data_IF_313856431874
#
_entry.id   IF_313856431874
#
_cell.length_a   1.000
_cell.length_b   1.000
_cell.length_c   1.000
_cell.angle_alpha   90.00
_cell.angle_beta   90.00
_cell.angle_gamma   90.00
#
_symmetry.space_group_name_H-M   'P 1'
#
loop_
_entity.id
_entity.type
_entity.pdbx_description
1 polymer ?
#
# COMPACT_ATOMS: atom_id res chain seq x y z
N UNK A 1 -12.35 -0.89 -0.58
CA UNK A 1 -12.99 -1.81 0.93
C UNK A 1 -13.35 -1.23 1.70
N UNK A 2 -13.97 -1.97 2.27
CA UNK A 2 -14.65 -1.56 3.63
C UNK A 2 -13.44 -0.83 4.42
N UNK A 3 -14.18 0.18 5.18
CA UNK A 3 -13.57 1.16 5.85
C UNK A 3 -13.61 0.58 7.49
N UNK A 4 -12.37 -0.30 7.16
CA UNK A 4 -12.48 -1.23 8.45
C UNK A 4 -11.89 -0.11 9.78
N UNK A 5 -12.50 -0.37 11.65
CA UNK A 5 -11.97 0.81 12.36
C UNK A 5 -10.67 -0.39 12.82
N UNK A 6 -9.84 0.46 13.42
CA UNK A 6 -8.72 -0.38 14.04
C UNK A 6 -9.13 -1.55 14.98
N UNK A 7 -10.38 -1.39 15.98
CA UNK A 7 -10.85 -2.40 16.56
C UNK A 7 -11.47 -3.33 15.97
N UNK A 8 -12.33 -3.21 14.30
CA UNK A 8 -12.79 -4.52 13.84
C UNK A 8 -11.59 -5.28 13.27
N UNK A 9 -10.52 -4.26 13.37
CA UNK A 9 -9.07 -5.27 12.54
C UNK A 9 -8.45 -6.30 13.39
N UNK A 10 -8.37 -5.61 14.97
CA UNK A 10 -8.40 -6.27 15.37
C UNK A 10 -9.18 -7.86 16.34
N UNK A 11 -10.32 -7.30 16.30
CA UNK A 11 -11.18 -8.37 16.02
C UNK A 11 -11.20 -9.65 15.16
N UNK A 12 -11.03 -9.53 13.56
CA UNK A 12 -10.81 -9.71 12.86
C UNK A 12 -9.69 -11.07 13.03
N UNK A 13 -8.13 -10.14 13.63
CA UNK A 13 -6.91 -11.37 14.17
C UNK A 13 -7.61 -12.04 15.26
N UNK A 14 -8.34 -11.39 16.48
CA UNK A 14 -9.18 -12.73 17.53
C UNK A 14 -9.66 -13.94 16.66
N UNK A 15 -10.36 -13.71 15.71
CA UNK A 15 -11.10 -14.73 14.80
C UNK A 15 -10.47 -15.99 14.59
N UNK A 16 -9.56 -15.05 13.70
CA UNK A 16 -8.18 -16.38 13.05
C UNK A 16 -7.79 -16.68 14.44
N UNK A 17 -7.40 -16.25 14.99
CA UNK A 17 -6.83 -17.32 16.58
C UNK A 17 -5.44 -17.57 16.15
N UNK A 18 -4.51 -18.20 16.97
CA UNK A 18 -3.42 -18.65 17.28
C UNK A 18 -3.12 -19.91 17.48
N UNK A 19 -1.41 -19.85 17.24
CA UNK A 19 -0.83 -21.20 17.19
C UNK A 19 -1.86 -22.79 16.59
N UNK A 20 -2.45 -23.71 17.48
CA UNK A 20 -3.26 -24.86 17.25
C UNK A 20 -4.43 -24.56 16.63
N UNK A 21 -5.38 -23.44 16.82
CA UNK A 21 -6.67 -22.99 16.97
C UNK A 21 -6.83 -21.89 15.88
N UNK A 22 -6.17 -22.11 14.51
CA UNK A 22 -6.80 -21.27 13.50
C UNK A 22 -7.88 -21.47 12.70
N UNK A 23 -8.75 -20.39 12.67
CA UNK A 23 -10.00 -20.57 11.85
C UNK A 23 -9.52 -20.07 10.25
N UNK A 24 -10.08 -20.84 9.17
CA UNK A 24 -9.80 -20.49 8.03
C UNK A 24 -10.38 -18.95 7.71
N UNK A 25 -10.01 -18.35 6.58
CA UNK A 25 -10.32 -17.04 6.31
C UNK A 25 -11.82 -16.60 5.91
N UNK A 26 -12.27 -17.81 5.72
CA UNK A 26 -13.85 -17.60 5.28
C UNK A 26 -14.27 -17.89 6.26
N UNK A 27 -14.01 -18.60 7.08
CA UNK A 27 -14.95 -18.94 8.49
C UNK A 27 -14.94 -17.51 8.95
N UNK A 28 -13.65 -16.58 9.32
CA UNK A 28 -13.44 -15.53 9.88
C UNK A 28 -14.32 -14.44 9.08
N UNK A 29 -14.46 -14.20 7.87
CA UNK A 29 -15.48 -13.91 6.94
C UNK A 29 -16.59 -14.17 7.39
N UNK A 30 -17.33 -15.18 7.75
CA UNK A 30 -18.54 -15.50 7.87
C UNK A 30 -19.05 -14.83 9.19
N UNK A 31 -18.52 -15.34 9.99
CA UNK A 31 -18.36 -14.56 11.93
C UNK A 31 -18.41 -13.00 11.86
N UNK A 32 -17.69 -12.47 11.05
CA UNK A 32 -17.56 -11.22 10.98
C UNK A 32 -18.86 -10.50 10.31
N UNK A 33 -19.05 -10.87 9.45
CA UNK A 33 -20.40 -10.32 8.75
C UNK A 33 -21.57 -10.72 9.68
N UNK A 34 -21.73 -12.26 9.86
CA UNK A 34 -22.55 -12.35 11.24
C UNK A 34 -23.50 -10.94 12.15
N UNK A 35 -21.76 -10.92 12.81
CA UNK A 35 -21.62 -9.96 13.76
C UNK A 35 -21.74 -8.27 13.05
N UNK A 36 -21.21 -8.01 11.56
CA UNK A 36 -21.92 -6.70 11.48
C UNK A 36 -22.21 -6.97 9.97
N UNK A 37 -23.83 -6.40 9.82
CA UNK A 37 -24.00 -6.78 8.37
C UNK A 37 -24.16 -5.72 7.72
N UNK A 38 -23.93 -4.89 8.36
CA UNK A 38 -24.12 -3.41 7.72
C UNK A 38 -22.77 -2.97 7.32
N UNK A 39 -21.82 -3.57 7.67
CA UNK A 39 -20.00 -3.09 7.23
C UNK A 39 -19.62 -4.60 6.79
N UNK A 40 -19.78 -5.47 5.68
CA UNK A 40 -19.57 -6.65 5.31
C UNK A 40 -18.19 -6.65 4.80
N UNK A 41 -17.42 -7.44 4.86
CA UNK A 41 -16.22 -7.64 4.08
C UNK A 41 -16.38 -9.35 3.50
N UNK A 42 -15.35 -9.36 2.53
CA UNK A 42 -14.58 -10.34 2.14
C UNK A 42 -13.74 -11.49 2.71
N UNK A 43 -13.49 -12.43 1.68
CA UNK A 43 -12.51 -13.20 2.59
C UNK A 43 -10.90 -12.86 1.90
N UNK A 44 -10.60 -11.71 0.98
CA UNK A 44 -9.83 -11.17 0.60
C UNK A 44 -9.11 -10.27 1.55
N UNK A 45 -10.37 -9.87 2.02
CA UNK A 45 -9.74 -8.24 2.81
C UNK A 45 -9.01 -9.20 4.28
N UNK A 46 -9.80 -10.39 4.46
CA UNK A 46 -8.76 -11.32 6.11
C UNK A 46 -7.79 -11.24 5.65
N UNK A 47 -7.39 -11.78 4.42
CA UNK A 47 -5.86 -12.37 3.74
C UNK A 47 -5.39 -10.71 3.82
N UNK A 48 -5.64 -9.75 3.65
CA UNK A 48 -4.55 -8.33 3.55
C UNK A 48 -4.47 -8.41 4.61
N UNK A 49 -5.34 -8.34 5.48
CA UNK A 49 -5.10 -7.80 6.85
C UNK A 49 -4.19 -8.73 8.23
N UNK A 50 -4.40 -9.99 7.53
CA UNK A 50 -3.68 -11.44 8.47
C UNK A 50 -1.87 -11.01 7.65
N UNK A 51 -1.81 -10.99 6.15
CA UNK A 51 -0.76 -10.49 5.67
C UNK A 51 0.23 -9.26 6.22
N UNK A 52 -0.58 -8.97 6.53
CA UNK A 52 -0.12 -6.90 6.67
C UNK A 52 0.24 -6.97 7.85
N UNK A 53 -0.41 -7.74 9.05
CA UNK A 53 -0.30 -7.91 10.13
C UNK A 53 0.82 -8.79 10.45
N UNK A 54 0.99 -10.07 9.55
CA UNK A 54 2.23 -10.73 10.16
C UNK A 54 4.03 -10.38 9.02
N UNK A 55 3.86 -9.06 8.56
CA UNK A 55 4.69 -8.92 7.98
C UNK A 55 5.23 -7.27 8.58
N UNK A 56 4.60 -6.36 9.22
CA UNK A 56 4.45 -5.38 9.73
C UNK A 56 4.29 -5.44 11.28
N UNK A 57 3.32 -6.36 11.90
CA UNK A 57 3.40 -6.52 13.59
C UNK A 57 1.89 -5.00 13.71
N UNK A 58 2.04 -4.17 12.84
CA UNK A 58 0.64 -3.45 12.96
C UNK A 58 -0.30 -3.37 12.59
N UNK A 59 -1.15 -3.11 13.32
CA UNK A 59 -2.49 -2.66 12.60
C UNK A 59 -3.26 -1.79 11.84
N UNK A 60 -2.34 -0.49 12.38
CA UNK A 60 -2.63 0.83 11.89
C UNK A 60 -2.15 0.78 10.32
N UNK A 61 -2.77 1.88 9.91
CA UNK A 61 -2.70 2.12 7.93
C UNK A 61 -0.98 2.51 8.19
N UNK A 62 -0.25 2.18 7.72
CA UNK A 62 1.23 2.42 7.29
C UNK A 62 0.99 3.51 6.28
N UNK A 63 1.91 4.72 6.64
CA UNK A 63 2.22 6.07 6.06
C UNK A 63 2.21 5.74 4.47
N UNK A 64 1.42 6.07 3.68
CA UNK A 64 1.29 6.02 2.00
C UNK A 64 2.34 6.15 1.84
N UNK A 65 3.46 5.78 1.09
CA UNK A 65 4.38 5.98 0.67
C UNK A 65 3.71 6.95 -0.84
N UNK A 66 4.01 8.49 -0.67
CA UNK A 66 3.77 9.10 -1.64
C UNK A 66 5.08 9.18 -2.45
N UNK A 67 4.42 9.87 -3.80
CA UNK A 67 5.30 9.88 -5.08
C UNK A 67 6.90 11.15 -4.06
N UNK A 68 7.97 10.12 -4.13
CA UNK A 68 9.31 10.98 -3.54
C UNK A 68 9.00 12.34 -3.94
N UNK A 69 8.86 13.49 -3.45
CA UNK A 69 9.17 14.77 -3.48
C UNK A 69 10.49 15.12 -3.99
N UNK A 70 10.76 15.86 -5.44
CA UNK A 70 11.81 16.20 -6.11
C UNK A 70 12.05 17.51 -4.58
N UNK A 71 13.53 17.30 -4.97
CA UNK A 71 14.52 18.19 -3.94
C UNK A 71 14.66 19.57 -4.57
N UNK A 72 15.05 20.71 -4.40
CA UNK A 72 15.34 22.12 -4.90
C UNK A 72 16.30 22.11 -6.01
N UNK A 73 17.34 21.11 -5.71
CA UNK A 73 18.89 21.76 -6.74
C UNK A 73 18.33 20.71 -7.95
N UNK A 74 17.62 19.75 -8.20
CA UNK A 74 16.97 18.54 -8.70
C UNK A 74 16.09 19.40 -9.86
N UNK A 75 15.10 20.53 -9.25
CA UNK A 75 14.19 21.37 -10.06
C UNK A 75 15.04 22.18 -10.80
N UNK A 76 15.84 22.49 -9.96
CA UNK A 76 16.94 23.53 -10.90
C UNK A 76 17.71 23.40 -11.97
N UNK A 77 17.84 21.99 -11.74
CA UNK A 77 18.77 21.61 -12.91
C UNK A 77 17.63 20.72 -14.17
N UNK A 78 16.52 20.37 -14.18
CA UNK A 78 15.53 20.35 -14.75
C UNK A 78 14.89 21.59 -15.45
N UNK A 79 14.90 22.77 -15.08
CA UNK A 79 14.72 24.13 -15.73
C UNK A 79 16.00 24.23 -16.58
N UNK A 80 17.27 24.20 -16.29
CA UNK A 80 18.65 24.19 -17.07
C UNK A 80 18.11 23.59 -18.21
N UNK A 81 18.07 22.74 -17.89
CA UNK A 81 17.74 21.20 -19.35
C UNK A 81 16.62 21.28 -20.41
N UNK A 82 15.87 22.21 -19.67
CA UNK A 82 14.63 23.03 -20.55
C UNK A 82 15.29 24.09 -21.55
N UNK A 83 16.01 24.65 -20.43
CA UNK A 83 16.42 26.45 -21.37
C UNK A 83 17.70 26.00 -22.32
N UNK A 84 18.77 24.92 -21.84
CA UNK A 84 19.88 24.81 -22.45
C UNK A 84 19.43 23.70 -23.89
N UNK A 85 18.14 23.18 -23.76
CA UNK A 85 17.32 22.80 -24.96
C UNK A 85 15.45 22.58 -25.26
N UNK A 86 15.27 23.92 -25.60
CA UNK A 86 13.73 24.23 -25.63
C UNK A 86 12.77 22.76 -26.28
N UNK A 87 13.61 22.26 -27.03
CA UNK A 87 12.61 21.28 -28.26
C UNK A 87 13.01 19.66 -27.25
N UNK A 88 13.59 19.63 -26.03
CA UNK A 88 13.59 18.23 -25.33
C UNK A 88 12.21 18.07 -24.80
N UNK A 89 11.78 16.78 -25.32
CA UNK A 89 10.96 16.46 -24.44
C UNK A 89 10.92 15.83 -23.09
N UNK A 90 9.29 15.70 -22.67
CA UNK A 90 9.42 15.61 -20.95
C UNK A 90 9.76 14.52 -20.39
N UNK A 91 10.21 13.49 -21.46
CA UNK A 91 10.40 12.12 -21.29
C UNK A 91 12.09 11.87 -21.25
N UNK A 92 12.71 12.86 -22.50
CA UNK A 92 14.10 12.99 -22.35
C UNK A 92 14.79 13.79 -21.23
N UNK A 93 14.01 14.53 -20.52
CA UNK A 93 14.52 15.48 -19.48
C UNK A 93 13.92 14.62 -17.82
N UNK A 94 13.18 14.17 -17.97
CA UNK A 94 12.77 13.10 -16.77
C UNK A 94 14.29 12.20 -16.68
N UNK A 95 14.28 10.82 -18.16
CA UNK A 95 15.37 10.22 -17.64
C UNK A 95 16.79 10.53 -17.51
N UNK A 96 17.12 11.85 -18.41
CA UNK A 96 18.43 12.60 -17.56
C UNK A 96 18.95 12.34 -16.22
N UNK A 97 17.36 13.09 -15.83
CA UNK A 97 17.15 14.04 -14.84
C UNK A 97 17.05 12.74 -13.24
N UNK A 98 17.21 11.84 -12.90
CA UNK A 98 16.78 10.40 -12.76
C UNK A 98 16.27 10.63 -11.09
N UNK A 99 14.85 11.15 -11.34
CA UNK A 99 14.47 11.52 -9.72
C UNK A 99 13.00 10.77 -9.74
N UNK A 100 12.72 10.69 -10.71
CA UNK A 100 11.32 10.22 -11.16
C UNK A 100 10.96 8.33 -12.05
N UNK A 101 11.77 8.19 -11.81
CA UNK A 101 11.34 6.21 -12.47
C UNK A 101 12.04 4.80 -11.70
N UNK A 102 13.14 5.82 -10.76
CA UNK A 102 13.74 4.02 -10.14
C UNK A 102 12.76 4.03 -8.93
N UNK A 103 11.36 3.74 -9.25
CA UNK A 103 10.17 2.86 -8.54
C UNK A 103 9.06 1.61 -9.07
N UNK A 104 9.91 1.56 -10.43
CA UNK A 104 9.16 0.28 -11.01
C UNK A 104 9.72 -0.63 -11.68
N UNK A 105 11.19 -1.12 -11.38
CA UNK A 105 11.67 -2.26 -11.63
C UNK A 105 12.60 -3.47 -10.55
N UNK A 106 11.67 -3.69 -9.47
CA UNK A 106 11.76 -4.46 -8.79
C UNK A 106 10.75 -5.29 -8.58
N UNK A 107 10.04 -6.22 -9.28
CA UNK A 107 9.44 -7.42 -8.96
C UNK A 107 10.05 -8.11 -10.25
N UNK A 108 10.55 -9.18 -9.68
CA UNK A 108 11.07 -10.66 -10.62
C UNK A 108 10.16 -11.36 -10.12
N UNK A 109 9.59 -12.59 -10.85
CA UNK A 109 9.20 -13.92 -11.16
C UNK A 109 7.17 -13.69 -11.16
#
# INVERSE_FOLDING_TARGET
MAHLTVTQIIEILIFIGCGNKTRTQQEVCNLFNAKYPDNTIIQSTVSKIESKFRETGDVKDLPKSGRPKITQDKKIDIVLSIEENPQSTSTLVASENEGCIQLKRNFIV
#
